data_IF_465788742081
#
_entry.id   IF_465788742081
#
_cell.length_a   1.000
_cell.length_b   1.000
_cell.length_c   1.000
_cell.angle_alpha   90.00
_cell.angle_beta   90.00
_cell.angle_gamma   90.00
#
_symmetry.space_group_name_H-M   'P 1'
#
loop_
_entity.id
_entity.type
_entity.pdbx_description
1 polymer ?
#
# COMPACT_ATOMS: atom_id res chain seq x y z
N UNK A 1 -27.17 -7.83 1.56
CA UNK A 1 -25.42 -6.47 1.67
C UNK A 1 -25.14 -6.92 3.10
N UNK A 2 -25.78 -7.20 4.48
CA UNK A 2 -25.23 -7.04 5.81
C UNK A 2 -23.29 -8.39 5.68
N UNK A 3 -23.88 -9.55 4.81
CA UNK A 3 -22.90 -10.54 4.73
C UNK A 3 -21.39 -10.06 3.85
N UNK A 4 -21.80 -9.17 2.89
CA UNK A 4 -21.03 -8.79 2.25
C UNK A 4 -19.99 -7.35 2.79
N UNK A 5 -20.81 -6.95 3.80
CA UNK A 5 -19.73 -6.19 4.94
C UNK A 5 -19.10 -6.91 5.50
N UNK A 6 -19.29 -7.75 6.44
CA UNK A 6 -18.73 -8.24 7.29
C UNK A 6 -17.35 -9.24 6.25
N UNK A 7 -17.69 -9.57 5.47
CA UNK A 7 -16.37 -10.09 4.45
C UNK A 7 -15.47 -8.94 4.15
N UNK A 8 -15.89 -7.50 3.63
CA UNK A 8 -14.94 -6.99 3.52
C UNK A 8 -14.27 -6.43 5.04
N UNK A 9 -14.74 -5.79 5.88
CA UNK A 9 -14.18 -5.77 7.13
C UNK A 9 -13.53 -6.81 7.84
N UNK A 10 -13.73 -8.04 7.27
CA UNK A 10 -13.01 -9.45 7.96
C UNK A 10 -11.61 -9.37 7.27
N UNK A 11 -11.42 -9.11 5.73
CA UNK A 11 -10.39 -9.04 4.61
C UNK A 11 -10.04 -7.80 5.21
N UNK A 12 -10.16 -6.77 5.50
CA UNK A 12 -9.67 -5.53 5.84
C UNK A 12 -8.74 -5.74 7.07
N UNK A 13 -9.47 -6.11 8.22
CA UNK A 13 -8.93 -6.50 9.30
C UNK A 13 -7.20 -7.27 8.86
N UNK A 14 -7.72 -8.72 8.48
CA UNK A 14 -6.88 -9.66 8.13
C UNK A 14 -5.61 -8.83 7.42
N UNK A 15 -5.79 -7.96 6.83
CA UNK A 15 -4.60 -6.72 5.60
C UNK A 15 -4.51 -6.19 6.73
N UNK A 16 -4.27 -5.59 7.53
CA UNK A 16 -4.25 -4.83 8.25
C UNK A 16 -2.79 -5.39 9.41
N UNK A 17 -3.21 -6.67 10.18
CA UNK A 17 -2.71 -7.60 10.72
C UNK A 17 -1.28 -8.00 9.96
N UNK A 18 -1.40 -8.27 8.49
CA UNK A 18 -0.30 -8.83 7.94
C UNK A 18 0.99 -7.75 7.89
N UNK A 19 0.03 -6.55 7.42
CA UNK A 19 0.74 -5.55 7.16
C UNK A 19 1.58 -5.03 8.77
N UNK A 20 0.79 -4.82 9.46
CA UNK A 20 2.07 -4.70 11.08
C UNK A 20 2.59 -5.95 11.10
N UNK A 21 2.47 -7.11 10.56
CA UNK A 21 3.99 -8.22 11.05
C UNK A 21 4.81 -8.01 9.86
N UNK A 22 4.34 -7.52 8.73
CA UNK A 22 5.17 -7.43 7.39
C UNK A 22 6.49 -5.97 8.26
N UNK A 23 5.43 -4.88 8.35
CA UNK A 23 6.71 -3.81 9.22
C UNK A 23 7.61 -4.09 9.92
N UNK A 24 6.98 -4.93 10.91
CA UNK A 24 8.19 -5.76 12.63
C UNK A 24 9.09 -6.57 11.96
N UNK A 25 8.72 -7.28 10.94
CA UNK A 25 9.69 -8.55 10.23
C UNK A 25 10.44 -7.38 9.34
N UNK A 26 10.73 -6.61 8.57
CA UNK A 26 11.35 -5.53 8.02
C UNK A 26 12.07 -4.67 8.68
N UNK A 27 11.92 -4.46 10.20
CA UNK A 27 12.45 -3.60 11.19
C UNK A 27 13.65 -4.55 11.48
N UNK A 28 12.97 -5.90 11.73
CA UNK A 28 14.13 -6.52 12.95
C UNK A 28 15.13 -7.37 11.75
N UNK A 29 14.30 -7.73 11.08
CA UNK A 29 15.67 -8.50 10.23
C UNK A 29 15.81 -7.86 8.92
N UNK A 30 15.35 -6.95 8.40
CA UNK A 30 15.64 -6.67 6.30
C UNK A 30 16.05 -5.22 6.82
N UNK A 31 16.70 -4.92 7.46
CA UNK A 31 17.15 -3.28 7.62
C UNK A 31 18.31 -3.25 6.90
N UNK A 32 19.35 -4.22 7.18
CA UNK A 32 20.64 -4.64 6.32
C UNK A 32 20.77 -4.81 4.90
N UNK A 33 19.41 -5.70 4.34
CA UNK A 33 19.34 -5.93 3.30
C UNK A 33 19.21 -5.29 2.05
N UNK A 34 19.47 -5.20 0.86
CA UNK A 34 19.22 -4.33 -0.17
C UNK A 34 17.56 -4.24 -0.11
N UNK A 35 17.34 -2.91 -0.36
CA UNK A 35 15.64 -2.88 -0.46
C UNK A 35 15.44 -3.74 -1.90
N UNK A 36 16.03 -3.66 -2.41
CA UNK A 36 15.29 -4.52 -4.23
C UNK A 36 14.97 -6.01 -3.58
N UNK A 37 16.16 -6.79 -2.98
CA UNK A 37 16.29 -8.24 -2.39
C UNK A 37 14.42 -8.78 -1.68
N UNK A 38 14.20 -7.86 -0.53
CA UNK A 38 12.65 -8.05 -0.54
C UNK A 38 11.32 -7.56 -1.18
N UNK A 39 11.89 -6.68 -1.92
CA UNK A 39 10.77 -6.43 -3.18
C UNK A 39 10.83 -7.34 -4.03
N UNK A 40 11.89 -7.90 -4.49
CA UNK A 40 11.87 -8.93 -5.67
C UNK A 40 11.50 -10.12 -5.25
N UNK A 41 11.46 -10.97 -3.80
CA UNK A 41 10.98 -11.81 -3.08
C UNK A 41 9.64 -11.62 -3.05
N UNK A 42 8.71 -10.77 -2.82
CA UNK A 42 7.49 -10.10 -2.06
C UNK A 42 7.25 -10.18 -3.99
N UNK A 43 7.63 -9.70 -4.96
CA UNK A 43 6.81 -9.81 -6.37
C UNK A 43 6.93 -11.27 -6.48
N UNK A 44 8.04 -12.23 -6.62
CA UNK A 44 7.61 -13.73 -6.90
C UNK A 44 7.08 -14.61 -6.37
N UNK A 45 6.82 -14.08 -4.56
CA UNK A 45 5.93 -14.83 -3.92
C UNK A 45 4.38 -14.45 -4.54
N UNK A 46 4.30 -13.03 -4.80
CA UNK A 46 2.88 -12.93 -5.60
C UNK A 46 2.71 -12.68 -6.64
N UNK A 47 3.51 -13.04 -7.49
CA UNK A 47 3.06 -13.87 -8.80
C UNK A 47 2.68 -15.46 -8.93
N UNK A 48 3.17 -16.13 -7.94
CA UNK A 48 3.09 -17.39 -7.71
C UNK A 48 1.77 -17.65 -6.77
N UNK A 49 1.19 -16.76 -6.16
CA UNK A 49 0.20 -17.16 -5.16
C UNK A 49 -1.59 -16.40 -6.56
N UNK A 50 -1.06 -15.43 -7.22
CA UNK A 50 -1.89 -14.66 -8.06
C UNK A 50 -1.58 -15.85 -9.41
N UNK A 51 -1.27 -16.43 -9.84
CA UNK A 51 -0.91 -17.99 -11.06
C UNK A 51 -1.67 -18.96 -10.53
N UNK A 52 -1.49 -18.98 -9.36
CA UNK A 52 -2.59 -20.25 -8.45
C UNK A 52 -3.89 -19.53 -7.80
N UNK A 53 -4.43 -18.40 -7.81
CA UNK A 53 -5.45 -17.97 -8.04
C UNK A 53 -6.30 -17.97 -9.49
N UNK A 54 -5.26 -17.48 -10.53
CA UNK A 54 -6.02 -17.55 -11.93
C UNK A 54 -6.00 -19.28 -11.94
N UNK A 55 -5.74 -20.07 -11.98
CA UNK A 55 -5.57 -21.55 -12.13
C UNK A 55 -6.74 -22.51 -11.32
N UNK A 56 -6.81 -21.92 -10.24
CA UNK A 56 -7.90 -21.98 -9.33
C UNK A 56 -9.27 -21.48 -10.27
N UNK A 57 -9.63 -20.54 -10.40
CA UNK A 57 -11.15 -19.42 -10.98
C UNK A 57 -11.08 -20.37 -12.63
N UNK A 58 -9.79 -20.50 -13.73
CA UNK A 58 -9.86 -20.99 -14.71
C UNK A 58 -10.35 -22.87 -14.71
N UNK A 59 -9.96 -23.44 -13.22
CA UNK A 59 -10.70 -24.94 -13.20
C UNK A 59 -11.85 -24.79 -12.72
N UNK A 60 -12.33 -23.67 -12.19
CA UNK A 60 -14.39 -23.70 -11.55
C UNK A 60 -14.86 -22.99 -12.65
N UNK A 61 -14.40 -22.62 -13.73
CA UNK A 61 -15.21 -22.27 -14.55
C UNK A 61 -15.29 -20.64 -14.62
N UNK A 62 -15.32 -20.12 -13.51
CA UNK A 62 -14.99 -18.59 -13.40
C UNK A 62 -14.31 -18.08 -14.60
N UNK A 63 -15.24 -17.12 -15.43
CA UNK A 63 -14.68 -16.28 -16.34
C UNK A 63 -13.58 -15.46 -15.82
N UNK A 64 -12.49 -15.02 -16.12
CA UNK A 64 -10.94 -14.03 -15.98
C UNK A 64 -11.18 -12.95 -16.94
N UNK A 65 -12.05 -12.12 -16.42
CA UNK A 65 -11.62 -10.79 -17.35
C UNK A 65 -10.27 -10.06 -17.93
N UNK A 66 -9.87 -10.02 -19.29
CA UNK A 66 -8.74 -10.12 -19.81
C UNK A 66 -8.82 -8.28 -20.48
N UNK A 67 -7.80 -7.05 -20.41
CA UNK A 67 -7.78 -6.00 -20.79
C UNK A 67 -8.01 -5.83 -22.47
N UNK A 68 -9.03 -5.63 -23.08
CA UNK A 68 -9.66 -5.85 -24.18
C UNK A 68 -9.01 -4.91 -24.67
N UNK A 69 -8.81 -3.26 -24.38
CA UNK A 69 -8.55 -2.34 -25.00
C UNK A 69 -6.98 -2.24 -25.09
N UNK A 70 -6.05 -1.29 -25.71
CA UNK A 70 -5.10 -0.80 -25.99
C UNK A 70 -4.88 0.29 -24.29
N UNK A 71 -5.92 1.31 -24.36
CA UNK A 71 -5.56 1.63 -23.26
C UNK A 71 -5.74 0.79 -21.16
N UNK A 72 -6.16 -0.02 -21.76
CA UNK A 72 -6.41 -0.97 -20.12
C UNK A 72 -5.48 -1.69 -19.87
N UNK A 73 -4.50 -2.04 -21.31
CA UNK A 73 -3.42 -2.56 -21.50
C UNK A 73 -2.29 -1.38 -20.83
N UNK A 74 -2.08 -0.19 -21.52
CA UNK A 74 -1.02 0.61 -21.12
C UNK A 74 -1.37 1.06 -19.52
N UNK A 75 -2.29 0.97 -18.86
CA UNK A 75 -2.70 1.64 -17.24
C UNK A 75 -2.56 0.42 -16.41
N UNK A 76 -2.38 -0.78 -17.05
CA UNK A 76 -1.67 -1.79 -16.13
C UNK A 76 -0.40 -1.62 -16.31
N UNK A 77 0.18 -1.42 -17.47
CA UNK A 77 1.76 -1.32 -17.25
C UNK A 77 2.01 0.12 -16.74
N UNK A 78 1.64 1.27 -16.75
CA UNK A 78 1.92 2.46 -15.91
C UNK A 78 2.07 1.89 -14.39
N UNK A 79 0.32 1.38 -14.34
CA UNK A 79 0.40 1.07 -12.65
C UNK A 79 1.30 0.31 -11.77
N UNK A 80 2.33 -0.83 -12.82
CA UNK A 80 2.97 -1.67 -12.16
C UNK A 80 4.06 -1.15 -12.28
N UNK A 81 4.66 0.01 -13.04
CA UNK A 81 5.55 0.58 -12.58
C UNK A 81 5.71 1.40 -11.63
N UNK A 82 4.66 2.16 -11.59
CA UNK A 82 4.47 2.90 -10.15
C UNK A 82 4.62 2.37 -9.04
N UNK A 83 3.97 1.07 -8.74
CA UNK A 83 3.59 0.65 -7.88
C UNK A 83 5.04 -0.31 -7.08
N UNK A 84 5.99 -0.93 -8.27
CA UNK A 84 7.45 -1.38 -8.42
C UNK A 84 8.53 0.26 -7.79
N UNK A 85 8.13 1.01 -8.27
CA UNK A 85 8.79 2.61 -7.49
C UNK A 85 8.75 3.16 -6.42
N UNK A 86 7.41 2.73 -5.81
CA UNK A 86 6.30 3.29 -4.51
C UNK A 86 7.01 1.84 -3.53
N UNK A 87 7.18 0.91 -4.05
CA UNK A 87 7.94 -0.66 -3.30
C UNK A 87 9.25 -0.18 -2.87
N UNK A 88 10.06 0.00 -4.06
CA UNK A 88 11.50 0.67 -4.30
C UNK A 88 11.51 1.69 -2.86
N UNK A 89 10.82 2.71 -2.98
CA UNK A 89 10.70 3.81 -1.85
C UNK A 89 10.67 3.14 -0.44
N UNK A 90 9.57 2.58 -0.62
CA UNK A 90 8.90 1.95 0.91
C UNK A 90 9.86 1.02 1.76
N UNK A 91 10.42 0.15 1.09
CA UNK A 91 11.20 -0.67 1.48
C UNK A 91 12.79 0.16 1.68
N UNK A 92 13.07 1.18 0.95
CA UNK A 92 14.43 2.00 1.31
C UNK A 92 14.19 2.94 2.00
N UNK A 93 13.06 2.84 3.07
CA UNK A 93 12.72 3.80 4.02
C UNK A 93 13.01 3.00 5.43
N UNK A 94 12.80 1.35 5.42
CA UNK A 94 13.51 0.94 6.43
C UNK A 94 14.77 0.38 6.60
N UNK A 95 15.61 0.60 5.38
CA UNK A 95 17.29 0.52 5.00
C UNK A 95 17.58 2.05 5.53
N UNK A 96 16.97 3.45 5.83
CA UNK A 96 17.86 4.21 6.04
C UNK A 96 17.33 5.31 7.43
N UNK A 97 17.07 3.75 8.08
CA UNK A 97 16.84 3.81 9.46
C UNK A 97 15.79 4.09 9.87
N UNK A 98 14.38 4.20 9.41
CA UNK A 98 13.40 4.04 9.29
C UNK A 98 12.43 2.93 10.60
N UNK A 99 11.81 2.95 11.08
CA UNK A 99 11.40 2.37 11.79
C UNK A 99 9.80 2.28 12.20
N UNK A 100 9.34 0.59 12.33
CA UNK A 100 8.10 0.31 12.17
C UNK A 100 6.68 1.27 12.65
N UNK A 101 7.57 2.31 13.88
CA UNK A 101 6.23 2.72 14.60
C UNK A 101 6.17 4.28 13.67
N UNK A 102 7.21 4.59 12.70
CA UNK A 102 7.30 5.73 11.72
C UNK A 102 6.87 5.68 10.16
N UNK A 103 6.90 4.78 10.13
CA UNK A 103 7.07 4.09 8.45
C UNK A 103 5.38 4.42 8.75
N UNK A 104 4.75 3.14 8.84
CA UNK A 104 3.46 3.05 8.91
C UNK A 104 1.97 3.96 8.95
N UNK A 105 2.45 4.86 10.14
CA UNK A 105 1.60 5.81 10.52
C UNK A 105 1.58 6.91 9.04
N UNK A 106 2.65 6.70 7.94
CA UNK A 106 2.46 7.76 6.92
C UNK A 106 1.42 7.01 5.69
N UNK A 107 1.01 5.83 6.16
CA UNK A 107 0.20 4.87 5.20
C UNK A 107 -1.23 5.75 4.78
N UNK A 108 -1.78 6.38 6.11
CA UNK A 108 -2.75 7.19 6.44
C UNK A 108 -2.86 8.25 5.30
N UNK A 109 -2.50 9.12 5.09
CA UNK A 109 -1.74 9.63 3.64
C UNK A 109 -1.65 9.26 2.30
N UNK A 110 -1.80 7.97 2.09
CA UNK A 110 -1.68 7.85 0.47
C UNK A 110 -3.62 7.88 0.18
N UNK A 111 -4.66 7.62 1.05
CA UNK A 111 -5.82 7.95 0.50
C UNK A 111 -6.07 9.54 0.27
N UNK A 112 -5.25 10.25 1.13
CA UNK A 112 -5.32 11.90 0.69
C UNK A 112 -5.13 12.14 -0.65
N UNK A 113 -3.34 11.65 -0.73
CA UNK A 113 -2.85 11.74 -2.24
C UNK A 113 -3.31 11.64 -3.11
N UNK A 114 -4.43 10.49 -3.05
CA UNK A 114 -5.02 9.39 -4.36
C UNK A 114 -6.14 10.10 -4.68
N UNK A 115 -6.75 11.21 -3.41
CA UNK A 115 -8.13 11.73 -3.62
C UNK A 115 -7.62 13.69 -4.06
N UNK A 116 -6.26 13.98 -4.03
CA UNK A 116 -5.68 14.95 -4.60
C UNK A 116 -5.45 14.65 -5.87
N UNK A 117 -4.30 13.56 -6.42
CA UNK A 117 -4.78 13.07 -7.96
C UNK A 117 -5.58 12.93 -8.67
N UNK A 118 -7.02 12.40 -7.92
CA UNK A 118 -7.97 12.06 -8.04
C UNK A 118 -9.13 13.76 -8.75
N UNK A 119 -8.68 14.73 -8.23
CA UNK A 119 -9.39 16.36 -8.26
C UNK A 119 -8.44 16.54 -9.43
N UNK A 120 -6.99 16.36 -9.49
CA UNK A 120 -6.35 16.77 -10.69
C UNK A 120 -6.66 16.51 -11.58
N UNK A 121 -7.09 15.16 -11.80
CA UNK A 121 -6.72 14.42 -13.23
C UNK A 121 -8.55 13.90 -13.65
N UNK A 122 -9.24 13.69 -12.79
CA UNK A 122 -11.08 13.59 -13.09
C UNK A 122 -11.84 14.64 -12.55
N UNK A 123 -11.42 15.76 -12.02
CA UNK A 123 -12.32 17.17 -11.54
C UNK A 123 -13.25 16.62 -10.76
N UNK A 124 -13.01 15.61 -9.33
CA UNK A 124 -13.79 14.96 -8.50
C UNK A 124 -13.74 15.40 -7.65
N UNK A 125 -15.11 16.37 -7.17
CA UNK A 125 -14.58 16.96 -5.88
C UNK A 125 -15.02 16.36 -4.66
N UNK A 126 -14.13 16.13 -3.83
CA UNK A 126 -14.87 14.88 -2.43
C UNK A 126 -15.59 15.59 -1.50
N UNK A 127 -16.30 15.07 -1.31
CA UNK A 127 -17.34 15.16 0.31
C UNK A 127 -16.76 15.95 1.15
N UNK A 128 -17.05 17.26 1.33
CA UNK A 128 -16.71 18.11 2.43
C UNK A 128 -16.60 17.39 3.76
N UNK A 129 -16.97 16.51 3.91
CA UNK A 129 -17.25 15.54 5.16
C UNK A 129 -15.73 14.72 5.58
N UNK A 130 -14.83 14.44 4.54
CA UNK A 130 -13.81 14.16 4.55
C UNK A 130 -12.41 14.96 4.39
N UNK A 131 -13.23 16.66 4.73
CA UNK A 131 -11.92 17.56 4.63
C UNK A 131 -11.21 17.27 6.05
N UNK A 132 -12.18 17.10 6.98
CA UNK A 132 -11.88 16.75 8.45
C UNK A 132 -10.68 16.02 8.62
N UNK A 133 -11.18 14.33 8.61
CA UNK A 133 -10.14 13.54 7.84
C UNK A 133 -8.83 13.62 7.76
N UNK A 134 -8.86 14.71 6.37
CA UNK A 134 -7.15 14.68 5.98
C UNK A 134 -6.45 16.01 6.61
N UNK A 135 -7.12 16.38 7.36
CA UNK A 135 -6.46 17.74 8.17
C UNK A 135 -6.25 16.99 9.42
N UNK A 136 -6.24 15.85 10.25
CA UNK A 136 -6.31 14.84 11.03
C UNK A 136 -4.78 13.84 10.35
N UNK A 137 -4.46 13.94 8.97
CA UNK A 137 -3.64 12.64 8.70
C UNK A 137 -2.37 13.64 8.32
N UNK A 138 -3.09 15.16 7.52
CA UNK A 138 -2.20 16.35 8.00
C UNK A 138 -1.02 16.38 9.24
N UNK A 139 -2.02 16.32 10.06
CA UNK A 139 -1.69 16.94 11.79
C UNK A 139 -0.80 15.25 12.01
N UNK A 140 -0.93 14.47 11.28
CA UNK A 140 -0.27 12.81 12.10
C UNK A 140 1.26 13.26 11.90
N UNK A 141 1.29 13.46 10.10
CA UNK A 141 1.96 13.40 9.66
C UNK A 141 3.69 14.53 10.39
N UNK A 142 2.64 16.08 10.88
CA UNK A 142 3.67 16.41 10.74
C UNK A 142 4.05 16.71 12.34
N UNK A 143 3.28 15.88 13.56
CA UNK A 143 3.20 15.41 14.56
C UNK A 143 4.57 14.26 14.66
N UNK A 144 4.77 13.76 13.97
CA UNK A 144 5.53 12.12 13.38
C UNK A 144 6.95 13.18 13.27
N UNK A 145 7.28 13.92 12.52
CA UNK A 145 7.89 14.38 12.33
C UNK A 145 8.73 15.59 13.28
N UNK A 146 7.62 15.76 14.18
CA UNK A 146 8.35 16.61 15.34
C UNK A 146 8.90 15.67 16.38
N UNK A 147 7.88 14.72 16.34
CA UNK A 147 8.43 13.59 17.41
C UNK A 147 10.22 13.29 17.28
N UNK A 148 10.13 12.42 15.95
CA UNK A 148 11.17 12.06 15.63
C UNK A 148 12.40 13.32 15.71
N UNK A 149 12.34 14.88 15.40
CA UNK A 149 13.26 15.85 16.12
C UNK A 149 13.32 15.72 17.15
N UNK A 150 12.52 15.60 18.19
CA UNK A 150 12.56 15.77 19.25
C UNK A 150 13.24 14.75 20.51
N UNK A 151 13.43 13.72 19.60
CA UNK A 151 13.68 12.43 20.43
C UNK A 151 15.31 12.65 21.03
N UNK A 152 15.58 12.47 22.08
CA UNK A 152 17.35 12.72 22.42
C UNK A 152 17.70 11.49 22.07
N UNK A 153 18.98 11.69 20.85
CA UNK A 153 19.70 10.64 20.51
C UNK A 153 20.28 9.57 21.62
N UNK A 154 20.59 8.64 21.03
CA UNK A 154 21.38 8.02 21.81
C UNK A 154 22.63 8.19 22.45
#
# INVERSE_FOLDING_TARGET
>A
MEESVKTYVFLTLGACLLYAAENVLLERYLQKVSPLIPLGIASLVAVLLVAGAVGTKHWTGMEIPYPTTSTEVWALVISSVISVAAGICFYSAYTSGGNATTIPILVPSLPVFATIIAILFFKQVPDPRYIIPWGLVALAVVMVQWIERTKPGP
#
